data_IF_852778808821
#
_entry.id   IF_852778808821
#
_cell.length_a   1.000
_cell.length_b   1.000
_cell.length_c   1.000
_cell.angle_alpha   90.00
_cell.angle_beta   90.00
_cell.angle_gamma   90.00
#
_symmetry.space_group_name_H-M   'P 1'
#
loop_
_entity.id
_entity.type
_entity.pdbx_description
1 polymer ?
#
# COMPACT_ATOMS: atom_id res chain seq x y z
N UNK A 1 -10.06 -22.18 45.43
CA UNK A 1 -11.03 -20.99 45.45
C UNK A 1 -11.24 -20.39 44.36
N UNK A 2 -12.69 -20.89 44.25
CA UNK A 2 -14.12 -20.46 43.38
C UNK A 2 -14.11 -19.04 42.89
N UNK A 3 -14.27 -18.45 41.80
CA UNK A 3 -15.25 -16.93 42.08
C UNK A 3 -15.81 -17.51 40.40
N UNK A 4 -17.09 -17.40 40.42
CA UNK A 4 -17.95 -17.57 39.12
C UNK A 4 -18.40 -16.00 38.90
N UNK A 5 -19.34 -15.52 37.62
CA UNK A 5 -19.95 -14.63 37.39
C UNK A 5 -19.92 -13.18 37.01
N UNK A 6 -19.94 -12.74 35.80
CA UNK A 6 -21.88 -13.28 35.47
C UNK A 6 -21.09 -12.55 33.69
N UNK A 7 -22.55 -13.35 33.20
CA UNK A 7 -22.83 -13.03 31.45
C UNK A 7 -23.65 -11.90 31.70
N UNK A 8 -23.50 -10.69 31.19
CA UNK A 8 -25.18 -9.59 31.00
C UNK A 8 -24.68 -9.53 29.41
N UNK A 9 -25.55 -9.88 28.57
CA UNK A 9 -25.97 -9.49 27.16
C UNK A 9 -26.76 -8.22 27.20
N UNK A 10 -26.72 -7.41 26.19
CA UNK A 10 -27.80 -5.98 26.21
C UNK A 10 -27.89 -5.88 24.51
N UNK A 11 -28.91 -6.80 24.43
CA UNK A 11 -29.85 -6.30 22.90
C UNK A 11 -30.22 -4.87 22.75
N UNK A 12 -29.75 -3.62 21.97
CA UNK A 12 -30.61 -2.65 21.54
C UNK A 12 -30.69 -2.78 20.05
N UNK A 13 -32.19 -2.50 19.82
CA UNK A 13 -32.17 -2.08 18.86
C UNK A 13 -32.36 -0.45 18.30
N UNK A 14 -31.94 -0.16 17.61
CA UNK A 14 -32.20 1.46 16.75
C UNK A 14 -32.92 1.30 15.34
N UNK A 15 -34.52 1.92 16.40
CA UNK A 15 -35.20 2.32 15.21
C UNK A 15 -35.09 3.69 14.26
N UNK A 16 -34.64 4.28 13.18
CA UNK A 16 -34.66 5.34 13.06
C UNK A 16 -35.23 5.48 12.07
N UNK A 17 -36.84 6.51 12.03
CA UNK A 17 -37.70 7.24 11.61
C UNK A 17 -37.28 8.29 10.33
N UNK A 18 -37.41 7.65 9.20
CA UNK A 18 -38.06 8.62 7.90
C UNK A 18 -39.03 10.20 8.82
N UNK A 19 -37.91 11.36 8.43
CA UNK A 19 -39.14 12.03 7.99
C UNK A 19 -38.43 12.88 6.99
N UNK A 20 -39.64 13.33 6.17
CA UNK A 20 -39.45 14.25 4.40
C UNK A 20 -40.10 15.36 4.58
N UNK A 21 -39.32 16.08 3.78
CA UNK A 21 -39.94 17.61 3.36
C UNK A 21 -39.66 18.72 4.16
N UNK A 22 -38.60 19.68 3.52
CA UNK A 22 -39.25 21.23 3.31
C UNK A 22 -39.00 21.88 2.13
N UNK A 23 -39.76 22.08 1.17
CA UNK A 23 -39.35 22.63 -0.16
C UNK A 23 -38.89 24.29 0.14
N UNK A 24 -38.25 24.60 -0.66
CA UNK A 24 -37.36 25.57 -0.56
C UNK A 24 -36.73 26.20 -1.78
N UNK A 25 -38.08 26.61 -2.47
CA UNK A 25 -37.27 27.51 -3.78
C UNK A 25 -37.01 28.79 -3.50
N UNK A 26 -36.03 28.98 -3.67
CA UNK A 26 -35.29 30.26 -4.40
C UNK A 26 -34.63 30.06 -5.37
N UNK A 27 -34.78 31.13 -6.30
CA UNK A 27 -34.48 31.55 -8.05
C UNK A 27 -33.38 32.62 -7.59
N UNK A 28 -32.07 32.37 -8.19
CA UNK A 28 -31.40 33.48 -8.42
C UNK A 28 -30.26 32.78 -9.46
N UNK A 29 -30.42 33.58 -10.85
CA UNK A 29 -29.95 33.43 -12.53
C UNK A 29 -29.14 34.20 -12.39
N UNK A 30 -28.05 34.67 -13.49
CA UNK A 30 -26.58 34.17 -13.51
C UNK A 30 -26.05 35.61 -13.37
N UNK A 31 -24.72 35.69 -12.92
CA UNK A 31 -24.04 36.15 -13.36
C UNK A 31 -22.58 35.90 -13.91
N UNK A 32 -22.62 35.91 -15.09
CA UNK A 32 -21.81 35.74 -16.67
C UNK A 32 -20.19 36.09 -15.84
N UNK A 33 -19.15 34.95 -16.06
CA UNK A 33 -18.16 35.00 -16.68
C UNK A 33 -17.59 34.18 -16.91
N UNK A 34 -16.76 33.55 -17.96
CA UNK A 34 -16.31 32.20 -17.94
C UNK A 34 -14.88 32.79 -17.04
N UNK A 35 -14.81 31.65 -15.92
CA UNK A 35 -13.62 31.39 -14.99
C UNK A 35 -12.88 31.43 -15.96
N UNK A 36 -11.81 32.23 -16.24
CA UNK A 36 -10.34 31.35 -16.88
C UNK A 36 -9.82 30.65 -16.18
N UNK A 37 -9.24 30.06 -16.79
CA UNK A 37 -8.69 28.93 -15.85
C UNK A 37 -6.83 29.77 -15.72
N UNK A 38 -6.82 30.20 -14.21
CA UNK A 38 -5.66 30.89 -13.82
C UNK A 38 -4.94 29.81 -13.83
N UNK A 39 -4.74 28.96 -14.37
CA UNK A 39 -3.59 28.17 -13.96
C UNK A 39 -2.37 28.43 -15.43
N UNK A 40 -1.68 29.42 -15.28
CA UNK A 40 -0.81 29.30 -15.98
C UNK A 40 0.07 27.67 -15.44
N UNK A 41 -0.39 26.57 -15.90
CA UNK A 41 0.68 25.44 -16.25
C UNK A 41 2.31 26.33 -16.75
N UNK A 42 2.86 26.03 -15.88
CA UNK A 42 4.52 26.74 -16.32
C UNK A 42 4.34 25.60 -17.63
N UNK A 43 4.76 26.71 -18.65
CA UNK A 43 5.28 26.21 -20.15
C UNK A 43 6.91 25.20 -19.87
N UNK A 44 7.54 25.62 -19.02
CA UNK A 44 8.76 25.08 -18.00
C UNK A 44 8.68 23.21 -17.71
N UNK A 45 7.22 22.77 -17.65
CA UNK A 45 6.97 21.66 -17.47
C UNK A 45 7.21 20.52 -18.63
N UNK A 46 7.35 21.16 -20.18
CA UNK A 46 7.55 20.36 -20.89
C UNK A 46 9.09 20.24 -21.60
N UNK A 47 9.99 21.10 -20.81
CA UNK A 47 11.31 21.03 -20.93
C UNK A 47 11.82 20.28 -19.76
N UNK A 48 11.51 19.89 -18.98
CA UNK A 48 12.13 19.12 -17.85
C UNK A 48 13.17 18.30 -18.46
N UNK A 49 14.67 17.87 -17.31
CA UNK A 49 15.56 16.84 -17.56
C UNK A 49 14.77 15.63 -17.85
N UNK A 50 14.91 14.72 -18.31
CA UNK A 50 14.49 13.24 -18.37
C UNK A 50 15.67 13.02 -17.39
N UNK A 51 15.46 11.67 -16.48
CA UNK A 51 16.23 10.77 -15.95
C UNK A 51 16.66 9.78 -16.68
N UNK A 52 17.92 9.85 -16.60
CA UNK A 52 18.21 8.24 -17.82
C UNK A 52 19.47 7.70 -17.23
N UNK A 53 19.43 6.31 -16.57
CA UNK A 53 20.79 5.86 -16.45
C UNK A 53 20.28 4.11 -16.84
N UNK A 54 21.83 3.84 -17.17
CA UNK A 54 21.63 2.24 -17.40
C UNK A 54 23.43 1.97 -17.19
N UNK A 55 23.57 0.59 -16.47
CA UNK A 55 24.90 -0.09 -16.09
C UNK A 55 24.59 -1.56 -15.80
N UNK A 56 25.77 -1.98 -15.24
CA UNK A 56 25.36 -3.17 -13.65
C UNK A 56 25.59 -2.13 -12.56
N UNK A 57 24.97 -2.99 -11.72
CA UNK A 57 24.52 -2.77 -10.45
C UNK A 57 25.81 -2.70 -9.29
N UNK A 58 26.18 -2.35 -8.64
CA UNK A 58 25.46 -1.01 -7.76
C UNK A 58 25.81 -0.02 -8.82
N UNK A 59 24.98 0.87 -8.67
CA UNK A 59 24.90 2.23 -8.47
C UNK A 59 24.59 3.44 -7.94
N UNK A 60 24.55 4.46 -7.79
CA UNK A 60 23.81 5.45 -7.23
C UNK A 60 24.83 7.55 -7.90
N UNK A 61 23.20 7.98 -8.36
CA UNK A 61 23.70 9.33 -8.74
C UNK A 61 22.51 10.38 -7.90
N UNK A 62 22.72 11.54 -7.74
CA UNK A 62 21.89 12.63 -7.04
C UNK A 62 21.24 13.03 -8.25
N UNK A 63 20.30 13.48 -8.80
CA UNK A 63 19.19 14.04 -9.37
C UNK A 63 18.63 15.15 -9.07
N UNK A 64 19.12 16.41 -10.00
CA UNK A 64 18.54 17.86 -9.24
C UNK A 64 16.83 17.54 -9.83
N UNK A 65 16.01 18.08 -8.71
CA UNK A 65 14.22 18.27 -9.23
C UNK A 65 14.40 19.48 -9.75
N UNK A 66 13.61 19.33 -10.66
CA UNK A 66 12.92 20.82 -11.13
C UNK A 66 12.29 21.48 -10.52
N UNK A 67 12.15 23.15 -10.74
CA UNK A 67 11.58 23.80 -9.91
C UNK A 67 9.77 23.13 -10.49
N UNK A 68 8.84 23.14 -9.53
CA UNK A 68 7.48 23.31 -9.53
C UNK A 68 7.08 21.28 -10.38
N UNK A 69 8.11 20.64 -10.49
CA UNK A 69 8.09 19.27 -10.61
C UNK A 69 7.36 18.56 -8.96
N UNK A 70 6.38 17.92 -9.11
CA UNK A 70 5.49 17.35 -7.76
C UNK A 70 5.89 15.82 -7.59
N UNK A 71 5.76 14.97 -8.66
CA UNK A 71 5.73 13.85 -9.27
C UNK A 71 7.14 13.49 -9.83
N UNK A 72 7.42 11.83 -9.71
CA UNK A 72 8.34 11.62 -10.65
C UNK A 72 7.95 10.23 -11.29
N UNK A 73 7.91 9.93 -12.76
CA UNK A 73 7.51 8.50 -13.40
C UNK A 73 8.98 7.60 -13.87
N UNK A 74 9.28 6.85 -13.44
CA UNK A 74 10.11 5.84 -13.35
C UNK A 74 10.00 4.63 -14.00
N UNK A 75 10.29 4.63 -15.04
CA UNK A 75 10.56 2.92 -15.58
C UNK A 75 11.73 2.60 -15.61
N UNK A 76 11.39 1.39 -14.61
CA UNK A 76 12.90 0.65 -14.44
C UNK A 76 12.47 -1.04 -15.07
N UNK A 77 14.15 -1.38 -15.44
CA UNK A 77 14.02 -2.91 -16.07
C UNK A 77 15.90 -3.43 -15.60
N UNK A 78 15.52 -4.53 -15.11
CA UNK A 78 16.67 -5.15 -14.78
C UNK A 78 16.81 -6.72 -15.44
N UNK A 79 18.11 -7.36 -15.53
CA UNK A 79 17.93 -9.22 -16.30
C UNK A 79 18.37 -9.82 -15.52
N UNK A 80 18.65 -9.70 -13.95
CA UNK A 80 18.52 -11.08 -13.04
C UNK A 80 18.38 -10.57 -11.71
N UNK A 81 17.81 -11.99 -11.06
CA UNK A 81 17.92 -11.74 -9.95
C UNK A 81 16.81 -10.72 -8.73
N UNK A 82 17.27 -10.18 -7.71
CA UNK A 82 16.30 -9.17 -7.06
C UNK A 82 16.82 -7.76 -7.05
N UNK A 83 16.13 -6.55 -7.05
CA UNK A 83 16.81 -5.01 -7.42
C UNK A 83 16.01 -4.78 -6.16
N UNK A 84 16.48 -3.54 -5.45
CA UNK A 84 16.42 -2.59 -4.96
C UNK A 84 16.70 -1.08 -5.49
N UNK A 85 15.87 -0.25 -5.50
CA UNK A 85 15.37 0.99 -6.15
C UNK A 85 15.45 2.09 -4.89
N UNK A 86 16.50 2.62 -4.40
CA UNK A 86 15.97 3.48 -3.21
C UNK A 86 16.11 5.14 -3.74
N UNK A 87 14.82 6.09 -3.56
CA UNK A 87 14.58 7.27 -4.34
C UNK A 87 14.47 8.31 -3.62
N UNK A 88 14.97 9.00 -2.47
CA UNK A 88 15.07 10.36 -1.54
C UNK A 88 15.05 9.79 -0.33
N UNK A 89 15.28 8.74 0.22
CA UNK A 89 16.27 8.45 1.84
C UNK A 89 14.97 8.05 2.59
N UNK A 90 13.72 7.93 2.03
CA UNK A 90 12.71 7.64 3.29
C UNK A 90 12.44 5.95 2.68
N UNK A 91 12.58 4.87 3.80
CA UNK A 91 12.23 3.49 3.15
C UNK A 91 10.61 3.27 2.16
N UNK A 92 10.15 4.24 3.06
CA UNK A 92 8.39 4.50 1.53
C UNK A 92 8.75 4.77 0.82
N UNK A 93 9.65 5.32 -0.13
CA UNK A 93 10.57 5.79 -1.45
C UNK A 93 10.89 4.61 -2.01
N UNK A 94 11.61 3.70 -0.92
CA UNK A 94 12.57 3.00 -1.75
C UNK A 94 11.17 1.61 -2.34
N UNK A 95 12.06 0.87 -3.54
CA UNK A 95 11.50 -0.31 -4.19
C UNK A 95 12.13 -1.31 -4.45
N UNK A 96 11.77 -2.88 -4.31
CA UNK A 96 12.06 -3.98 -4.25
C UNK A 96 11.85 -5.22 -5.19
N UNK A 97 12.37 -5.57 -5.70
CA UNK A 97 11.55 -7.09 -5.84
C UNK A 97 12.20 -7.73 -7.39
N UNK A 98 11.82 -8.78 -8.33
CA UNK A 98 12.10 -9.74 -9.06
C UNK A 98 12.47 -8.86 -10.55
N UNK A 99 13.56 -9.13 -10.97
CA UNK A 99 14.22 -8.18 -12.21
C UNK A 99 13.13 -9.79 -13.30
N UNK A 100 13.14 -8.94 -14.21
CA UNK A 100 11.93 -10.09 -15.80
C UNK A 100 10.70 -9.25 -16.55
N UNK A 101 11.19 -7.51 -15.95
CA UNK A 101 10.65 -6.72 -16.90
C UNK A 101 10.52 -5.21 -16.64
N UNK A 102 9.79 -4.64 -17.41
CA UNK A 102 9.88 -2.86 -17.02
C UNK A 102 9.06 -2.87 -15.95
N UNK A 103 9.38 -1.95 -14.72
CA UNK A 103 8.37 -1.87 -13.90
C UNK A 103 7.92 0.01 -14.28
N UNK A 104 6.84 0.43 -13.80
CA UNK A 104 6.66 1.52 -13.74
C UNK A 104 6.20 2.33 -12.12
N UNK A 105 6.99 3.04 -11.64
CA UNK A 105 6.55 3.45 -10.08
C UNK A 105 6.29 4.96 -10.91
N UNK A 106 5.24 5.62 -9.95
CA UNK A 106 4.79 7.27 -9.95
C UNK A 106 5.11 7.51 -8.08
N UNK A 107 6.14 8.52 -8.68
CA UNK A 107 6.35 8.84 -6.74
C UNK A 107 6.02 10.25 -6.53
N UNK A 108 5.61 10.41 -5.88
CA UNK A 108 5.40 11.72 -4.60
C UNK A 108 6.96 12.38 -4.77
N UNK A 109 7.59 13.59 -5.39
CA UNK A 109 8.48 14.34 -4.90
C UNK A 109 8.55 15.40 -3.86
N UNK A 110 8.54 14.93 -2.38
CA UNK A 110 8.33 15.70 -1.44
C UNK A 110 9.59 16.72 -1.38
N UNK A 111 9.23 17.74 -0.48
CA UNK A 111 9.86 18.80 -0.63
C UNK A 111 11.71 19.06 -0.89
N UNK A 112 11.98 18.43 -1.96
CA UNK A 112 13.74 18.52 -1.68
C UNK A 112 13.70 18.67 -3.49
N UNK A 113 14.86 19.36 -3.26
CA UNK A 113 15.61 19.71 -4.86
C UNK A 113 16.47 18.98 -5.35
N UNK A 114 17.07 18.24 -4.26
CA UNK A 114 17.91 16.70 -4.88
C UNK A 114 17.66 15.45 -4.61
N UNK A 115 17.09 14.88 -5.58
CA UNK A 115 17.49 13.39 -5.00
C UNK A 115 18.47 12.11 -5.18
N UNK A 116 18.37 11.20 -3.99
CA UNK A 116 19.47 10.70 -4.48
C UNK A 116 18.59 9.08 -5.11
N UNK A 117 19.03 8.85 -6.21
CA UNK A 117 18.48 7.61 -6.74
C UNK A 117 19.88 6.48 -6.62
N UNK A 118 19.16 5.47 -6.10
CA UNK A 118 20.15 4.29 -6.08
C UNK A 118 19.88 2.85 -6.48
N UNK A 119 20.15 2.46 -7.27
CA UNK A 119 20.12 1.01 -7.68
C UNK A 119 20.88 -0.26 -7.57
N UNK A 120 20.40 -0.98 -6.27
CA UNK A 120 21.20 -2.31 -6.36
C UNK A 120 20.94 -3.33 -6.90
N UNK A 121 21.14 -4.31 -7.73
CA UNK A 121 20.98 -5.41 -8.51
C UNK A 121 22.65 -6.36 -8.31
N UNK A 122 22.13 -7.57 -8.93
CA UNK A 122 23.62 -7.96 -8.70
C UNK A 122 24.73 -7.76 -9.31
N UNK A 123 26.47 -7.74 -8.99
CA UNK A 123 27.05 -7.09 -9.78
C UNK A 123 27.41 -7.56 -11.54
N UNK A 124 26.92 -8.60 -11.78
CA UNK A 124 26.01 -9.24 -13.13
C UNK A 124 25.12 -8.63 -13.88
N UNK A 125 24.08 -8.41 -13.00
CA UNK A 125 22.50 -8.20 -13.73
C UNK A 125 23.16 -6.44 -14.17
N UNK A 126 22.23 -6.35 -15.74
CA UNK A 126 22.01 -5.36 -15.88
C UNK A 126 21.00 -4.58 -15.55
N UNK A 127 21.01 -3.16 -15.77
CA UNK A 127 19.81 -2.13 -15.57
C UNK A 127 19.45 -0.69 -16.34
N UNK A 128 18.34 -0.74 -16.44
CA UNK A 128 18.36 0.65 -17.13
C UNK A 128 17.14 1.32 -16.29
N UNK A 129 17.30 2.39 -16.25
CA UNK A 129 16.05 3.02 -15.57
C UNK A 129 16.03 4.65 -16.45
N UNK A 130 14.53 4.99 -16.82
CA UNK A 130 14.26 6.30 -17.11
C UNK A 130 13.36 6.81 -16.62
N UNK A 131 13.23 8.17 -16.45
CA UNK A 131 12.54 9.15 -15.66
C UNK A 131 11.71 10.15 -15.94
N UNK A 132 10.36 10.86 -15.87
CA UNK A 132 9.95 11.80 -15.99
C UNK A 132 9.26 12.88 -14.95
N UNK A 133 9.93 14.26 -15.37
CA UNK A 133 9.09 14.79 -13.78
C UNK A 133 7.53 15.45 -14.64
N UNK A 134 6.62 15.15 -13.18
CA UNK A 134 5.54 16.31 -13.72
C UNK A 134 5.30 17.06 -12.58
N UNK A 135 4.21 18.23 -12.87
CA UNK A 135 3.66 18.93 -12.09
C UNK A 135 2.62 18.57 -11.46
N UNK A 136 1.65 18.00 -12.03
CA UNK A 136 0.90 17.07 -11.27
C UNK A 136 1.39 16.33 -9.80
N UNK A 137 0.42 16.01 -8.68
CA UNK A 137 0.62 15.62 -7.25
C UNK A 137 0.25 14.22 -7.54
N UNK A 138 1.08 13.16 -7.02
CA UNK A 138 0.50 11.69 -7.47
C UNK A 138 -0.71 11.71 -6.08
N UNK A 139 -1.62 11.25 -6.61
CA UNK A 139 -2.71 10.94 -5.31
C UNK A 139 -2.71 9.31 -5.41
N UNK A 140 -2.76 8.29 -4.40
CA UNK A 140 -3.56 7.64 -4.22
C UNK A 140 -4.55 7.05 -4.89
N UNK A 141 -4.54 6.00 -5.43
CA UNK A 141 -6.18 5.78 -5.98
C UNK A 141 -7.08 5.07 -4.64
N UNK A 142 -7.85 6.03 -4.65
CA UNK A 142 -8.88 5.50 -3.15
C UNK A 142 -9.29 4.13 -3.63
N UNK A 143 -9.37 3.74 -4.34
CA UNK A 143 -10.08 2.06 -3.91
C UNK A 143 -9.02 1.40 -3.44
N UNK A 144 -8.09 1.30 -4.03
CA UNK A 144 -6.79 0.66 -3.62
C UNK A 144 -6.30 0.92 -2.09
N UNK A 145 -6.08 2.44 -1.58
CA UNK A 145 -6.21 2.81 -0.69
C UNK A 145 -7.05 2.27 0.41
N UNK A 146 -8.10 2.29 -0.05
CA UNK A 146 -9.32 1.63 0.75
C UNK A 146 -9.14 -0.25 0.87
N UNK A 147 -8.46 -0.71 0.17
CA UNK A 147 -8.05 -1.99 -0.07
C UNK A 147 -7.01 -2.03 1.15
N UNK A 148 -6.02 -1.82 1.08
CA UNK A 148 -4.70 -0.98 1.45
C UNK A 148 -4.99 -1.20 3.33
N UNK A 149 -6.29 -0.21 3.31
CA UNK A 149 -6.39 -0.22 5.09
C UNK A 149 -6.60 -1.37 5.72
N UNK A 150 -8.12 -1.70 4.98
CA UNK A 150 -8.50 -3.41 5.29
C UNK A 150 -7.65 -4.14 5.60
N UNK A 151 -6.88 -4.60 4.26
CA UNK A 151 -5.27 -4.99 4.35
C UNK A 151 -4.76 -5.44 5.47
N UNK A 152 -3.85 -3.96 5.96
CA UNK A 152 -3.53 -3.44 7.29
C UNK A 152 -4.12 -3.85 8.44
N UNK A 153 -5.32 -3.87 8.76
CA UNK A 153 -5.84 -3.99 10.07
C UNK A 153 -5.78 -5.70 10.12
N UNK A 154 -6.13 -6.70 9.03
CA UNK A 154 -5.89 -7.79 9.07
C UNK A 154 -4.29 -8.68 9.64
N UNK A 155 -3.84 -7.77 8.33
CA UNK A 155 -2.13 -8.35 8.73
C UNK A 155 -1.39 -7.68 10.34
N UNK A 156 -2.12 -7.04 10.64
CA UNK A 156 -1.97 -6.31 11.81
C UNK A 156 -2.66 -7.00 13.37
N UNK A 157 -3.79 -7.62 13.26
CA UNK A 157 -4.50 -8.74 13.76
C UNK A 157 -3.47 -9.71 13.57
N UNK A 158 -3.36 -10.38 12.65
CA UNK A 158 -2.32 -11.52 12.49
C UNK A 158 -0.93 -11.70 13.83
N UNK A 159 -0.44 -10.22 13.41
CA UNK A 159 1.06 -10.08 13.59
C UNK A 159 1.00 -9.84 15.07
N UNK A 160 -0.29 -9.55 15.94
CA UNK A 160 -0.05 -9.53 17.26
C UNK A 160 -1.17 -10.93 17.99
N UNK A 161 -1.60 -11.52 17.16
CA UNK A 161 -2.07 -12.59 17.74
C UNK A 161 -0.75 -13.49 17.76
N UNK A 162 0.11 -13.02 16.79
CA UNK A 162 1.48 -14.16 16.80
C UNK A 162 2.65 -13.68 17.95
N UNK A 163 2.54 -12.46 17.98
CA UNK A 163 3.22 -11.52 19.14
C UNK A 163 3.07 -12.39 20.45
N UNK A 164 1.52 -12.33 20.51
CA UNK A 164 1.13 -12.61 21.95
C UNK A 164 1.05 -13.84 22.33
N UNK A 165 1.23 -14.84 21.12
CA UNK A 165 1.55 -16.33 21.45
C UNK A 165 2.91 -16.23 21.42
N UNK A 166 3.63 -15.86 20.97
CA UNK A 166 5.42 -15.78 21.07
C UNK A 166 5.58 -15.15 23.10
N UNK A 167 5.01 -14.77 23.21
CA UNK A 167 5.12 -13.59 24.48
C UNK A 167 4.37 -15.14 25.43
N UNK A 168 3.56 -15.46 25.19
CA UNK A 168 2.58 -16.36 26.16
C UNK A 168 1.21 -15.54 26.30
N UNK A 169 0.78 -14.42 25.88
CA UNK A 169 -0.71 -13.73 26.27
C UNK A 169 -1.73 -14.16 25.49
N UNK A 170 -1.10 -15.02 23.97
CA UNK A 170 -2.37 -15.64 23.53
C UNK A 170 -2.25 -17.12 23.20
N UNK A 171 -3.52 -17.78 23.78
CA UNK A 171 -3.05 -19.41 23.48
C UNK A 171 -3.32 -19.74 22.12
N UNK A 172 -2.59 -21.03 22.00
CA UNK A 172 -2.75 -21.62 20.41
C UNK A 172 -4.37 -21.67 19.98
N UNK A 173 -5.52 -21.81 20.95
CA UNK A 173 -6.41 -21.80 20.40
C UNK A 173 -7.57 -20.52 20.05
N UNK A 174 -6.59 -19.04 20.60
CA UNK A 174 -7.08 -18.01 20.18
C UNK A 174 -6.48 -17.25 19.12
N UNK A 175 -5.02 -17.89 19.13
CA UNK A 175 -3.80 -17.70 17.56
C UNK A 175 -5.00 -18.39 16.54
N UNK A 176 -5.63 -19.38 16.47
CA UNK A 176 -5.83 -20.34 15.29
C UNK A 176 -7.45 -19.46 15.12
N UNK A 177 -7.88 -19.02 16.62
CA UNK A 177 -9.55 -18.44 16.15
C UNK A 177 -9.11 -16.94 15.44
N UNK A 178 -7.86 -16.24 15.87
CA UNK A 178 -7.24 -15.32 14.53
C UNK A 178 -7.04 -15.97 13.43
N UNK A 179 -6.21 -16.62 13.01
CA UNK A 179 -6.22 -17.12 11.36
C UNK A 179 -7.49 -17.37 10.94
N UNK A 180 -8.65 -17.91 11.76
CA UNK A 180 -9.99 -18.34 11.13
C UNK A 180 -10.36 -16.82 10.87
N UNK A 181 -10.27 -16.21 11.32
CA UNK A 181 -10.98 -14.47 11.68
C UNK A 181 -10.28 -13.90 10.53
N UNK A 182 -9.09 -13.68 9.64
CA UNK A 182 -8.50 -13.36 9.33
C UNK A 182 -8.35 -14.20 7.78
N UNK A 183 -8.84 -15.36 7.82
CA UNK A 183 -9.55 -16.06 6.48
C UNK A 183 -10.58 -15.52 6.14
N UNK A 184 -11.70 -14.98 6.63
CA UNK A 184 -13.23 -14.85 7.10
C UNK A 184 -12.87 -13.26 5.57
N UNK A 185 -12.03 -12.30 6.82
CA UNK A 185 -11.64 -10.95 6.37
C UNK A 185 -11.19 -10.92 5.34
N UNK A 186 -9.91 -11.73 4.75
CA UNK A 186 -9.68 -11.47 3.70
C UNK A 186 -10.76 -12.50 2.49
N UNK A 187 -11.68 -13.33 2.80
CA UNK A 187 -12.62 -13.49 1.89
C UNK A 187 -13.46 -12.40 1.31
N UNK A 188 -13.40 -11.72 2.51
CA UNK A 188 -14.60 -11.02 2.45
C UNK A 188 -14.02 -9.57 1.35
N UNK A 189 -13.33 -9.59 2.00
CA UNK A 189 -11.98 -8.25 0.68
C UNK A 189 -11.94 -8.58 -0.31
N UNK A 190 -11.70 -10.53 -0.63
CA UNK A 190 -11.41 -10.59 -2.30
C UNK A 190 -12.92 -10.59 -3.34
N UNK A 191 -13.57 -10.12 -2.36
CA UNK A 191 -14.85 -10.01 -2.87
C UNK A 191 -14.95 -8.30 -3.82
N UNK A 192 -14.51 -7.43 -2.72
CA UNK A 192 -14.93 -6.37 -3.59
C UNK A 192 -13.02 -5.74 -3.68
N UNK A 193 -12.13 -6.07 -3.54
CA UNK A 193 -10.83 -5.98 -4.06
C UNK A 193 -10.56 -5.29 -5.43
N UNK A 194 -9.90 -4.66 -5.51
CA UNK A 194 -9.70 -3.81 -6.74
C UNK A 194 -9.18 -3.85 -7.53
N UNK A 195 -8.70 -3.96 -8.77
CA UNK A 195 -6.99 -3.66 -9.45
C UNK A 195 -6.07 -5.17 -9.23
N UNK A 196 -5.02 -4.43 -9.36
CA UNK A 196 -3.97 -5.25 -9.30
C UNK A 196 -4.33 -6.26 -7.39
N UNK A 197 -4.63 -5.79 -6.44
CA UNK A 197 -5.09 -6.42 -4.85
C UNK A 197 -5.87 -7.44 -5.00
N UNK A 198 -6.64 -7.53 -6.12
CA UNK A 198 -7.88 -8.58 -6.16
C UNK A 198 -7.24 -10.26 -6.06
N UNK A 199 -5.96 -10.01 -6.45
CA UNK A 199 -5.26 -11.69 -6.92
C UNK A 199 -4.57 -12.42 -5.54
N UNK A 200 -3.60 -10.45 -5.20
CA UNK A 200 -2.71 -11.46 -4.05
C UNK A 200 -4.05 -11.38 -2.76
N UNK A 201 -5.25 -10.73 -2.51
CA UNK A 201 -5.75 -10.86 -1.36
C UNK A 201 -6.67 -12.56 -1.35
N UNK A 202 -6.98 -12.92 -2.76
CA UNK A 202 -7.60 -14.33 -2.68
C UNK A 202 -6.54 -15.13 -2.37
N UNK A 203 -5.26 -14.87 -2.76
CA UNK A 203 -4.62 -15.73 -2.56
C UNK A 203 -4.17 -16.14 -1.17
N UNK A 204 -4.24 -14.77 -0.20
CA UNK A 204 -3.89 -14.98 0.95
C UNK A 204 -5.36 -15.27 1.92
N UNK A 205 -6.01 -15.16 0.89
CA UNK A 205 -7.41 -15.79 1.86
C UNK A 205 -7.71 -17.36 1.19
N UNK A 206 -6.95 -17.74 0.53
CA UNK A 206 -6.67 -19.56 0.30
C UNK A 206 -5.53 -19.39 1.10
N UNK A 207 -4.46 -19.39 1.40
CA UNK A 207 -3.34 -19.52 2.24
C UNK A 207 -4.01 -19.64 3.69
N UNK A 208 -5.07 -18.85 4.20
CA UNK A 208 -5.94 -18.65 5.14
C UNK A 208 -6.92 -19.83 5.53
N UNK A 209 -7.23 -20.80 4.75
CA UNK A 209 -8.00 -21.60 4.60
C UNK A 209 -7.57 -22.87 5.21
N UNK A 210 -6.98 -23.06 5.89
CA UNK A 210 -6.43 -23.91 7.18
C UNK A 210 -6.51 -23.99 8.40
N UNK A 211 -6.63 -24.88 9.04
CA UNK A 211 -6.54 -25.64 10.47
C UNK A 211 -5.30 -25.37 11.00
N UNK A 212 -4.82 -24.15 10.98
CA UNK A 212 -3.10 -24.00 11.39
C UNK A 212 -3.19 -24.58 12.78
N UNK A 213 -2.92 -25.85 13.07
CA UNK A 213 -2.33 -25.91 14.50
C UNK A 213 -0.71 -25.88 15.01
N UNK A 214 -0.10 -25.21 14.19
CA UNK A 214 1.07 -24.55 14.57
C UNK A 214 0.99 -23.26 13.79
N UNK A 215 1.77 -22.43 14.70
CA UNK A 215 2.30 -20.97 14.43
C UNK A 215 3.21 -21.12 12.93
N UNK A 216 4.12 -22.25 13.36
CA UNK A 216 5.17 -22.72 11.79
C UNK A 216 4.79 -22.91 10.49
N UNK A 217 3.20 -23.26 10.65
CA UNK A 217 2.67 -23.86 9.54
C UNK A 217 2.25 -22.77 8.61
N UNK A 218 1.93 -21.60 9.24
CA UNK A 218 1.50 -20.63 8.45
C UNK A 218 2.55 -19.70 7.85
N UNK A 219 3.34 -19.52 8.99
CA UNK A 219 4.86 -18.92 8.08
C UNK A 219 5.55 -19.74 6.87
N UNK A 220 5.74 -20.68 6.96
CA UNK A 220 6.06 -21.68 6.11
C UNK A 220 5.37 -21.92 4.87
N UNK A 221 3.82 -21.33 4.92
CA UNK A 221 3.09 -21.08 3.58
C UNK A 221 3.70 -20.16 2.22
N UNK A 222 4.41 -20.71 1.12
CA UNK A 222 4.63 -19.83 0.04
C UNK A 222 3.67 -19.20 -0.15
N UNK A 223 2.42 -19.54 -0.46
CA UNK A 223 1.34 -18.74 -0.57
C UNK A 223 1.26 -17.69 0.28
N UNK A 224 0.82 -17.74 1.29
CA UNK A 224 0.66 -16.73 2.64
C UNK A 224 1.77 -15.87 2.20
N UNK A 225 3.37 -16.44 2.10
CA UNK A 225 4.60 -15.14 1.72
C UNK A 225 4.48 -14.63 0.53
N UNK A 226 3.83 -15.18 -0.56
CA UNK A 226 3.76 -14.64 -2.41
C UNK A 226 2.84 -13.68 -2.17
N UNK A 227 1.30 -13.99 -1.37
CA UNK A 227 0.35 -13.00 -1.38
C UNK A 227 0.83 -11.58 -0.79
N UNK A 228 1.07 -12.09 0.32
CA UNK A 228 1.54 -10.95 1.54
C UNK A 228 2.64 -9.79 0.93
N UNK A 229 3.46 -10.65 0.13
CA UNK A 229 4.74 -10.04 -0.83
C UNK A 229 3.98 -9.16 -1.60
N UNK A 230 3.46 -9.75 -2.63
CA UNK A 230 2.72 -8.99 -3.09
C UNK A 230 1.77 -7.69 -2.77
N UNK A 231 1.16 -8.28 -2.48
CA UNK A 231 -0.05 -7.32 -1.70
C UNK A 231 0.47 -6.02 -0.99
N UNK A 232 1.97 -6.06 -0.13
CA UNK A 232 2.07 -5.28 0.70
C UNK A 232 3.06 -4.36 -0.84
N UNK A 233 4.07 -4.65 -2.03
CA UNK A 233 4.34 -3.80 -3.43
C UNK A 233 3.01 -3.39 -3.42
N UNK A 234 2.13 -3.75 -4.11
CA UNK A 234 0.56 -2.79 -4.37
C UNK A 234 0.53 -1.60 -3.94
N UNK A 235 0.51 -2.08 -2.55
CA UNK A 235 0.47 -0.75 -1.46
C UNK A 235 0.95 0.18 -1.34
N UNK A 236 2.35 -0.35 -1.57
CA UNK A 236 3.65 0.75 -1.85
C UNK A 236 3.56 1.73 -2.59
N UNK A 237 3.24 0.42 -4.03
CA UNK A 237 3.08 1.36 -5.48
C UNK A 237 1.95 2.40 -5.39
N UNK A 238 0.85 1.94 -4.99
CA UNK A 238 -0.30 3.38 -4.97
C UNK A 238 0.30 4.50 -3.95
N UNK A 239 0.97 4.13 -2.93
CA UNK A 239 1.68 5.43 -2.05
C UNK A 239 1.02 5.09 -0.89
N UNK A 240 0.27 3.89 -0.72
CA UNK A 240 -0.38 3.50 1.18
C UNK A 240 -0.11 2.78 1.51
N UNK A 241 1.64 2.54 2.20
CA UNK A 241 1.94 1.14 2.36
C UNK A 241 1.20 0.33 2.99
N UNK A 242 0.96 -0.72 4.08
CA UNK A 242 0.78 -1.51 4.78
C UNK A 242 1.25 -0.85 6.10
N UNK A 243 0.72 -0.34 6.95
CA UNK A 243 0.35 -0.13 8.75
C UNK A 243 0.32 -0.80 9.28
N UNK A 244 1.59 -1.49 10.08
CA UNK A 244 0.90 -3.02 10.91
C UNK A 244 1.25 -2.31 12.06
N UNK A 245 0.56 -2.52 13.14
CA UNK A 245 0.15 -1.80 13.90
C UNK A 245 0.59 -2.65 15.55
N UNK A 246 1.60 -2.70 15.57
CA UNK A 246 2.42 -3.61 16.65
C UNK A 246 1.61 -2.99 18.80
N UNK A 247 1.13 -4.24 19.06
CA UNK A 247 0.70 -3.62 20.39
C UNK A 247 1.62 -4.49 21.76
N UNK A 248 2.36 -5.36 20.91
CA UNK A 248 3.73 -6.31 21.86
C UNK A 248 4.70 -5.51 21.64
N UNK A 249 4.79 -4.30 21.10
CA UNK A 249 6.18 -3.66 21.13
C UNK A 249 6.88 -3.36 20.04
N UNK A 250 6.90 -2.34 19.16
CA UNK A 250 7.36 -1.83 18.35
C UNK A 250 7.72 0.21 18.54
#
# INVERSE_FOLDING_TARGET
MQRSKAVSGLLAAVCIASLASVVGCSTAEPQGGPAEPSGTASTDAENWPRVEAAGTGPWSEMIPVPNGANSIEIDFVCTGGIFSLAMGGQMQEDRSGSCGGTRSYHLPLLDSRKRLVSVFVADDAAFALTGSFSASVVEPDPAITSDCDDLSSIESSLFNARSGLDAGDVSLDEWTASVEQAHTDLAALSQTASGLLAMPVAQLSTATDGRYTTREALDASSEFRIGSTLASQICEDNGTPLTILDEYGG
#
